data_IF_270823141122
#
_entry.id   IF_270823141122
#
_cell.length_a   1.000
_cell.length_b   1.000
_cell.length_c   1.000
_cell.angle_alpha   90.00
_cell.angle_beta   90.00
_cell.angle_gamma   90.00
#
_symmetry.space_group_name_H-M   'P 1'
#
loop_
_entity.id
_entity.type
_entity.pdbx_description
1 polymer ?
#
# COMPACT_ATOMS: atom_id res chain seq x y z
N UNK A 1 -7.64 -1.82 -1.50
CA UNK A 1 -7.59 -1.15 -2.48
C UNK A 1 -8.75 -0.02 -2.49
N UNK A 2 -10.38 -0.07 -2.66
CA UNK A 2 -10.50 1.20 -2.87
C UNK A 2 -10.71 2.39 -2.28
N UNK A 3 -10.57 2.07 -0.35
CA UNK A 3 -10.45 3.49 0.89
C UNK A 3 -8.73 4.54 0.04
N UNK A 4 -8.00 4.14 -0.18
CA UNK A 4 -6.62 4.88 -0.59
C UNK A 4 -7.09 5.43 -1.66
N UNK A 5 -7.80 4.59 -2.96
CA UNK A 5 -7.90 5.46 -4.04
C UNK A 5 -8.74 6.55 -3.57
N UNK A 6 -10.12 6.38 -2.76
CA UNK A 6 -10.61 7.84 -2.29
C UNK A 6 -10.09 8.80 -1.16
N UNK A 7 -9.14 8.16 -0.40
CA UNK A 7 -8.20 9.36 0.33
C UNK A 7 -7.24 9.81 -0.68
N UNK A 8 -7.20 9.40 -1.70
CA UNK A 8 -6.11 10.18 -3.04
C UNK A 8 -6.89 10.77 -3.75
N UNK A 9 -8.28 10.92 -4.35
CA UNK A 9 -9.26 11.38 -4.65
C UNK A 9 -9.88 12.67 -3.81
N UNK A 10 -9.40 12.89 -2.68
CA UNK A 10 -10.12 13.51 -1.71
C UNK A 10 -9.36 14.76 -1.17
N UNK A 11 -9.77 16.43 -0.62
CA UNK A 11 -9.24 16.77 -0.05
C UNK A 11 -8.36 16.90 0.62
N UNK A 12 -8.23 15.34 2.09
CA UNK A 12 -6.95 15.21 2.49
C UNK A 12 -5.79 15.24 2.19
N UNK A 13 -5.74 14.22 1.02
CA UNK A 13 -4.38 14.60 0.23
C UNK A 13 -3.88 15.59 -0.49
N UNK A 14 -4.95 16.58 -0.51
CA UNK A 14 -4.22 17.95 -1.36
C UNK A 14 -3.05 18.25 -0.93
N UNK A 15 -2.13 17.68 -0.16
CA UNK A 15 -0.91 18.32 -0.14
C UNK A 15 0.27 16.61 -0.45
N UNK A 16 -0.32 16.09 -0.67
CA UNK A 16 -0.11 14.72 -1.31
C UNK A 16 0.39 14.65 -3.05
N UNK A 17 1.72 14.41 -3.23
CA UNK A 17 1.43 14.57 -5.50
C UNK A 17 2.70 13.86 -5.51
N UNK A 18 2.85 13.01 -6.46
CA UNK A 18 3.91 12.07 -6.76
C UNK A 18 4.69 11.03 -6.10
N UNK A 19 3.90 10.34 -5.19
CA UNK A 19 3.82 9.52 -4.18
C UNK A 19 3.59 8.20 -5.10
N UNK A 20 4.05 7.21 -4.52
CA UNK A 20 2.97 5.64 -4.27
C UNK A 20 3.06 5.44 -2.99
N UNK A 21 2.03 5.23 -2.87
CA UNK A 21 1.46 4.77 -2.04
C UNK A 21 0.80 3.05 -2.17
N UNK A 22 2.04 2.29 -1.37
CA UNK A 22 1.88 0.89 -1.05
C UNK A 22 0.27 0.46 -0.62
N UNK A 23 -0.33 -0.55 -1.57
CA UNK A 23 -1.44 -1.22 -0.85
C UNK A 23 -1.09 -2.68 -0.68
N UNK A 24 -0.58 -3.34 0.15
CA UNK A 24 0.51 -4.61 -0.37
C UNK A 24 -0.02 -5.61 1.04
N UNK A 25 -0.65 -5.13 1.60
CA UNK A 25 -0.19 -5.88 3.13
C UNK A 25 0.85 -6.11 3.85
N UNK A 26 1.72 -5.33 3.57
CA UNK A 26 2.94 -4.96 4.30
C UNK A 26 3.94 -5.95 3.63
N UNK A 27 3.87 -6.10 2.34
CA UNK A 27 4.60 -7.14 1.69
C UNK A 27 5.83 -6.38 1.24
N UNK A 28 6.14 -4.92 1.33
CA UNK A 28 7.54 -3.84 0.89
C UNK A 28 7.99 -4.05 2.17
N UNK A 29 7.17 -3.69 3.46
CA UNK A 29 7.81 -3.37 4.86
C UNK A 29 8.49 -5.17 5.41
N UNK A 30 7.40 -5.88 4.78
CA UNK A 30 8.35 -7.31 5.58
C UNK A 30 9.18 -8.05 5.28
N UNK A 31 9.84 -8.97 6.39
CA UNK A 31 11.16 -9.45 5.64
C UNK A 31 10.49 -10.88 4.56
N UNK A 32 11.81 -11.12 3.74
CA UNK A 32 11.15 -12.13 2.51
C UNK A 32 10.54 -13.33 3.78
N UNK A 33 11.40 -13.89 4.93
CA UNK A 33 10.91 -15.08 5.32
C UNK A 33 9.77 -15.37 6.06
N UNK A 34 9.35 -13.89 6.29
CA UNK A 34 7.78 -13.64 7.18
C UNK A 34 6.48 -14.05 6.22
N UNK A 35 6.93 -13.57 4.90
CA UNK A 35 5.88 -13.16 3.52
C UNK A 35 6.11 -14.72 2.92
N UNK A 36 6.99 -15.71 3.12
CA UNK A 36 7.32 -16.55 1.99
C UNK A 36 6.31 -17.72 2.43
N UNK A 37 5.33 -18.08 3.05
CA UNK A 37 4.37 -18.57 2.95
C UNK A 37 3.33 -18.44 2.38
N UNK A 38 2.87 -16.82 2.27
CA UNK A 38 1.77 -16.28 1.54
C UNK A 38 2.08 -15.69 -0.03
N UNK A 39 3.62 -16.26 -0.42
CA UNK A 39 3.75 -15.95 -1.60
C UNK A 39 4.02 -17.32 -2.48
N UNK A 40 4.00 -18.55 -1.70
CA UNK A 40 4.29 -19.87 -2.60
C UNK A 40 2.98 -20.94 -2.74
N UNK A 41 1.89 -20.34 -2.03
CA UNK A 41 0.58 -20.52 -2.62
C UNK A 41 -0.25 -19.84 -3.58
#
# INVERSE_FOLDING_TARGET
>A
VAWAAVFLASDESRWITGVVLPVDAGTLAATPLSMLRHLTD
#
